data_IF_076626179845
#
_entry.id   IF_076626179845
#
_cell.length_a   1.000
_cell.length_b   1.000
_cell.length_c   1.000
_cell.angle_alpha   90.00
_cell.angle_beta   90.00
_cell.angle_gamma   90.00
#
_symmetry.space_group_name_H-M   'P 1'
#
loop_
_entity.id
_entity.type
_entity.pdbx_description
1 polymer ?
#
# COMPACT_ATOMS: atom_id res chain seq x y z
N UNK A 1 -13.89 -15.88 -2.31
CA UNK A 1 -13.09 -17.08 -1.06
C UNK A 1 -12.83 -15.71 -0.06
N UNK A 2 -12.67 -16.16 1.10
CA UNK A 2 -12.46 -15.21 2.06
C UNK A 2 -11.11 -14.54 2.15
N UNK A 3 -10.66 -13.47 3.02
CA UNK A 3 -9.67 -13.01 2.80
C UNK A 3 -8.28 -13.98 3.73
N UNK A 4 -9.60 -14.28 5.04
CA UNK A 4 -8.45 -15.09 5.67
C UNK A 4 -8.02 -16.40 5.41
N UNK A 5 -9.03 -16.89 4.29
CA UNK A 5 -8.23 -18.14 3.01
C UNK A 5 -6.66 -18.08 2.50
N UNK A 6 -6.40 -16.61 2.45
CA UNK A 6 -5.65 -16.47 1.46
C UNK A 6 -4.58 -15.46 2.20
N UNK A 7 -4.56 -15.24 3.34
CA UNK A 7 -3.38 -14.29 4.40
C UNK A 7 -3.61 -14.92 5.64
N UNK A 8 -2.32 -14.74 6.07
CA UNK A 8 -2.23 -15.83 7.38
C UNK A 8 -1.33 -14.26 8.37
N UNK A 9 -1.25 -14.19 9.62
CA UNK A 9 0.08 -13.65 10.24
C UNK A 9 1.22 -13.51 9.78
N UNK A 10 2.45 -12.62 9.83
CA UNK A 10 3.70 -13.09 9.12
C UNK A 10 4.08 -13.21 10.31
N UNK A 11 5.22 -14.28 10.58
CA UNK A 11 6.21 -14.29 11.59
C UNK A 11 7.18 -13.47 11.11
N UNK A 12 7.11 -12.27 11.34
CA UNK A 12 8.05 -11.49 11.54
C UNK A 12 9.11 -11.13 12.47
N UNK A 13 10.21 -11.00 12.08
CA UNK A 13 11.52 -10.79 12.64
C UNK A 13 11.84 -9.42 12.94
N UNK A 14 12.29 -8.79 13.92
CA UNK A 14 12.62 -7.56 14.41
C UNK A 14 13.98 -7.06 13.23
N UNK A 15 14.23 -5.98 13.35
CA UNK A 15 15.15 -5.12 12.51
C UNK A 15 16.40 -5.68 13.09
N UNK A 16 16.72 -5.32 14.64
CA UNK A 16 17.91 -5.56 15.90
C UNK A 16 19.44 -3.96 15.13
N UNK A 17 20.07 -4.99 14.95
CA UNK A 17 21.51 -4.28 14.48
C UNK A 17 21.64 -4.32 13.07
N UNK A 18 20.67 -5.07 12.50
CA UNK A 18 20.98 -4.77 10.74
C UNK A 18 20.72 -3.78 9.98
N UNK A 19 21.54 -3.41 9.01
CA UNK A 19 21.43 -2.64 8.25
C UNK A 19 20.23 -3.00 6.91
N UNK A 20 18.66 -2.39 7.23
CA UNK A 20 18.11 -2.32 6.22
C UNK A 20 17.25 -1.46 5.55
N UNK A 21 16.94 -1.35 4.35
CA UNK A 21 16.46 -0.02 3.92
C UNK A 21 14.71 0.48 4.46
N UNK A 22 14.52 1.50 5.50
CA UNK A 22 13.53 1.65 6.38
C UNK A 22 12.42 2.14 4.89
N UNK A 23 11.36 1.23 5.08
CA UNK A 23 10.02 1.87 4.03
C UNK A 23 9.39 2.49 5.23
N UNK A 24 8.68 3.36 4.13
CA UNK A 24 7.56 4.74 4.63
C UNK A 24 6.29 4.50 4.14
N UNK A 25 5.45 4.21 4.54
CA UNK A 25 4.02 3.88 3.89
C UNK A 25 3.49 5.54 4.40
N UNK A 26 3.25 5.42 2.15
CA UNK A 26 2.33 6.27 2.39
C UNK A 26 0.55 6.68 1.74
N UNK A 27 -0.04 7.47 2.13
CA UNK A 27 -1.56 7.74 1.63
C UNK A 27 -1.70 7.08 0.06
N UNK A 28 -0.67 7.98 -1.14
CA UNK A 28 -0.85 7.37 -2.01
C UNK A 28 -0.35 6.87 -2.81
N UNK A 29 1.15 6.90 -2.96
CA UNK A 29 2.14 5.91 -3.70
C UNK A 29 2.55 4.84 -3.12
N UNK A 30 2.06 4.27 -1.95
CA UNK A 30 2.73 3.12 -1.58
C UNK A 30 2.92 2.75 -0.09
N UNK A 31 4.39 1.89 -0.01
CA UNK A 31 5.42 1.97 0.48
C UNK A 31 6.26 2.62 -0.35
N UNK A 32 6.99 3.55 0.25
CA UNK A 32 8.10 3.89 -0.43
C UNK A 32 9.42 4.12 0.11
N UNK A 33 10.99 4.21 -0.44
CA UNK A 33 12.11 3.96 0.28
C UNK A 33 12.04 5.58 1.08
N UNK A 34 12.52 5.29 2.18
CA UNK A 34 12.56 6.58 3.00
C UNK A 34 13.34 7.77 2.32
N UNK A 35 14.55 7.13 2.09
CA UNK A 35 15.69 7.84 1.34
C UNK A 35 14.96 8.25 0.14
N UNK A 36 14.26 8.40 -0.49
CA UNK A 36 14.00 8.45 -1.67
C UNK A 36 12.58 9.89 -1.85
N UNK A 37 11.90 9.99 -0.51
CA UNK A 37 10.70 10.78 -0.48
C UNK A 37 11.24 11.80 0.38
N UNK A 38 12.02 11.36 1.42
CA UNK A 38 12.48 12.62 2.12
C UNK A 38 13.84 12.87 2.46
N UNK A 39 13.82 14.51 2.72
CA UNK A 39 15.17 14.83 2.37
C UNK A 39 15.84 14.63 4.58
N UNK A 40 15.18 14.06 5.31
CA UNK A 40 15.26 14.07 6.37
C UNK A 40 14.89 12.83 7.04
N UNK A 41 15.37 12.04 7.89
CA UNK A 41 15.34 10.86 8.48
C UNK A 41 13.98 11.19 9.25
N UNK A 42 13.12 10.48 9.10
CA UNK A 42 11.56 10.25 9.73
C UNK A 42 11.27 9.41 10.95
N UNK A 43 12.30 8.21 10.52
CA UNK A 43 11.84 7.14 11.46
C UNK A 43 12.92 7.34 12.69
N UNK A 44 12.23 6.55 13.80
CA UNK A 44 13.10 6.63 14.84
C UNK A 44 14.41 6.93 14.98
N UNK A 45 15.34 7.13 15.82
CA UNK A 45 16.78 7.18 15.97
C UNK A 45 17.32 5.52 16.51
N UNK A 46 16.43 5.01 16.91
CA UNK A 46 16.39 2.85 17.03
C UNK A 46 15.03 2.55 15.86
N UNK A 47 16.01 1.61 15.36
CA UNK A 47 15.24 0.91 14.12
C UNK A 47 15.55 -0.81 14.80
N UNK A 48 15.94 -0.73 15.87
CA UNK A 48 15.88 -2.07 16.27
C UNK A 48 14.70 -2.89 16.52
N UNK A 49 13.28 -2.27 16.97
CA UNK A 49 12.52 -2.87 17.31
C UNK A 49 11.63 -2.93 15.64
N UNK A 50 11.86 -2.25 14.69
CA UNK A 50 11.27 -2.07 12.99
C UNK A 50 10.77 -4.04 13.04
N UNK A 51 9.77 -4.35 12.29
CA UNK A 51 9.94 -5.07 11.72
C UNK A 51 10.28 -5.25 10.35
N UNK A 52 10.81 -6.78 9.63
CA UNK A 52 11.26 -6.99 8.96
C UNK A 52 10.22 -7.48 7.57
N UNK A 53 9.98 -6.45 6.16
CA UNK A 53 8.96 -6.82 5.81
C UNK A 53 9.91 -7.46 4.43
N UNK A 54 9.41 -8.74 3.72
CA UNK A 54 9.35 -9.48 2.58
C UNK A 54 9.10 -9.06 1.42
N UNK A 55 9.31 -9.24 0.15
CA UNK A 55 8.53 -8.61 -0.96
C UNK A 55 7.43 -9.68 -0.92
N UNK A 56 6.70 -9.40 -1.33
CA UNK A 56 5.07 -9.98 -1.31
C UNK A 56 4.00 -10.26 -0.24
N UNK A 57 4.79 -9.53 1.12
CA UNK A 57 3.81 -9.69 2.16
C UNK A 57 3.22 -8.08 2.11
N UNK A 58 2.01 -8.34 2.47
CA UNK A 58 0.92 -6.91 3.11
C UNK A 58 1.09 -6.37 4.33
N UNK A 59 0.99 -4.92 4.33
CA UNK A 59 1.23 -4.46 5.57
C UNK A 59 -0.16 -3.36 5.29
N UNK A 60 -0.13 -3.49 6.73
CA UNK A 60 -0.91 -2.99 6.87
C UNK A 60 -1.38 -1.79 8.02
N UNK A 61 -1.29 -0.46 7.80
CA UNK A 61 -1.77 0.63 8.69
C UNK A 61 -2.55 1.53 8.57
N UNK A 62 -2.59 2.67 9.43
CA UNK A 62 -3.79 3.09 9.16
C UNK A 62 -3.44 4.47 8.90
N UNK A 63 -4.85 5.11 8.54
CA UNK A 63 -6.22 4.97 8.53
C UNK A 63 -6.53 3.68 7.74
N UNK A 64 -7.14 2.61 8.24
CA UNK A 64 -7.18 1.44 6.83
C UNK A 64 -8.60 1.93 5.67
N UNK A 65 -9.48 2.86 6.42
CA UNK A 65 -10.84 3.63 5.89
C UNK A 65 -10.18 4.37 5.03
N UNK A 66 -8.90 4.60 5.03
CA UNK A 66 -8.04 5.46 3.31
C UNK A 66 -7.88 4.62 2.73
N UNK A 67 -7.50 3.48 2.91
CA UNK A 67 -6.85 2.48 1.86
C UNK A 67 -5.48 2.45 2.01
N UNK A 68 -5.01 2.50 3.55
CA UNK A 68 -3.34 2.81 4.00
C UNK A 68 -2.97 1.05 4.20
N UNK A 69 -2.99 0.47 3.11
CA UNK A 69 -2.33 -0.94 3.10
C UNK A 69 -1.75 -1.13 1.89
N UNK A 70 -0.88 -1.99 1.47
CA UNK A 70 -0.01 -2.34 0.20
C UNK A 70 0.77 -3.35 0.52
N UNK A 71 0.63 -4.04 -0.90
CA UNK A 71 2.28 -5.47 -0.97
C UNK A 71 3.44 -4.53 -1.20
N UNK A 72 4.16 -5.51 -0.19
CA UNK A 72 5.78 -4.69 -0.34
C UNK A 72 6.31 -5.45 -1.54
N UNK A 73 6.12 -4.61 -2.66
CA UNK A 73 7.60 -5.18 -3.49
C UNK A 73 8.34 -3.97 -4.03
N UNK A 74 8.59 -2.99 -3.22
CA UNK A 74 10.09 -2.01 -3.50
C UNK A 74 11.09 -2.43 -3.07
N UNK A 75 11.39 -3.71 -2.75
CA UNK A 75 12.60 -4.54 -2.12
C UNK A 75 12.10 -5.51 -2.08
N UNK A 76 13.32 -6.55 -1.70
CA UNK A 76 13.47 -8.24 -1.48
C UNK A 76 13.11 -8.11 -0.39
N UNK A 77 13.81 -6.87 0.78
CA UNK A 77 13.04 -6.98 2.16
C UNK A 77 13.44 -5.64 2.40
N UNK A 78 12.48 -4.92 3.39
CA UNK A 78 12.52 -3.87 4.48
C UNK A 78 12.41 -3.54 5.62
N UNK A 79 12.38 -2.62 6.35
CA UNK A 79 11.98 -2.60 7.67
C UNK A 79 10.23 -1.61 7.88
N UNK A 80 10.02 -1.56 8.83
CA UNK A 80 8.89 -1.04 9.06
C UNK A 80 7.90 -0.96 10.02
N UNK A 81 7.76 0.01 10.62
CA UNK A 81 7.06 0.35 11.59
C UNK A 81 6.78 -0.77 12.75
N UNK A 82 7.20 -0.81 14.06
CA UNK A 82 6.50 -1.27 15.12
C UNK A 82 5.06 -1.78 14.96
N UNK A 83 3.71 -0.75 14.59
CA UNK A 83 2.64 -0.65 14.92
C UNK A 83 1.93 -1.42 13.87
N UNK A 84 2.59 -1.40 12.86
CA UNK A 84 2.14 -2.32 11.61
C UNK A 84 2.07 -3.20 11.32
N UNK A 85 0.42 -3.65 11.19
CA UNK A 85 0.58 -5.08 10.95
C UNK A 85 1.03 -6.01 9.46
N UNK A 86 1.80 -7.14 9.65
CA UNK A 86 2.40 -8.10 8.31
C UNK A 86 1.95 -9.11 8.28
N UNK A 87 1.52 -9.26 7.01
CA UNK A 87 0.80 -10.71 6.62
C UNK A 87 1.18 -11.32 5.31
N UNK A 88 1.05 -12.41 5.49
CA UNK A 88 1.84 -13.51 4.39
C UNK A 88 0.80 -13.46 3.26
N UNK A 89 0.81 -13.77 1.95
CA UNK A 89 0.05 -13.75 0.68
C UNK A 89 0.30 -15.23 0.59
N UNK A 90 -0.63 -16.17 0.19
CA UNK A 90 -1.08 -17.08 -0.60
C UNK A 90 -0.53 -16.85 -2.22
N UNK A 91 0.21 -16.92 -2.74
CA UNK A 91 0.16 -16.44 -4.33
C UNK A 91 0.28 -17.63 -4.88
N UNK A 92 -0.09 -18.98 -4.70
CA UNK A 92 -0.88 -19.99 -5.13
C UNK A 92 -2.41 -19.82 -5.43
N UNK A 93 -3.24 -19.00 -4.73
CA UNK A 93 -4.52 -18.90 -4.61
C UNK A 93 -4.40 -17.32 -5.19
N UNK A 94 -4.03 -16.48 -5.08
CA UNK A 94 -3.98 -14.97 -5.21
C UNK A 94 -2.37 -14.02 -6.26
N UNK A 95 -3.01 -13.33 -6.74
CA UNK A 95 -1.20 -12.58 -6.75
C UNK A 95 -1.21 -11.34 -6.03
N UNK A 96 -0.39 -11.35 -5.52
CA UNK A 96 0.01 -9.94 -4.60
C UNK A 96 -0.80 -8.67 -5.23
N UNK A 97 -0.45 -8.58 -6.08
CA UNK A 97 -0.42 -7.37 -7.14
C UNK A 97 -2.27 -7.31 -7.42
N UNK A 98 -2.69 -8.23 -7.62
CA UNK A 98 -4.57 -7.69 -7.49
C UNK A 98 -5.09 -7.80 -5.86
N UNK A 99 -4.28 -8.46 -4.86
CA UNK A 99 -5.29 -8.17 -3.70
C UNK A 99 -4.94 -7.11 -3.59
N UNK A 100 -3.83 -6.56 -3.44
CA UNK A 100 -3.36 -4.87 -3.04
C UNK A 100 -4.50 -4.17 -3.88
N UNK A 101 -4.14 -4.32 -5.35
CA UNK A 101 -5.56 -3.43 -6.12
C UNK A 101 -7.25 -3.53 -5.41
N UNK A 102 -7.46 -4.92 -5.39
CA UNK A 102 -8.56 -5.36 -4.76
C UNK A 102 -8.83 -4.44 -3.22
N UNK A 103 -7.86 -4.81 -2.00
CA UNK A 103 -8.23 -4.36 -0.72
C UNK A 103 -7.97 -2.75 -0.44
N UNK A 104 -7.77 -2.20 -1.96
CA UNK A 104 -7.53 -0.41 -1.67
C UNK A 104 -8.68 -0.12 -2.91
N UNK A 105 -9.82 -1.16 -3.33
CA UNK A 105 -11.11 -0.49 -4.00
C UNK A 105 -11.99 -0.14 -3.37
N UNK A 106 -13.26 0.52 -3.51
CA UNK A 106 -14.23 1.11 -2.89
C UNK A 106 -14.73 0.35 -2.57
N UNK A 107 -15.15 -0.84 -2.78
CA UNK A 107 -16.21 -2.32 -2.34
C UNK A 107 -15.31 -2.38 -0.58
N UNK A 108 -13.75 -2.39 -0.78
CA UNK A 108 -13.17 -2.69 0.50
C UNK A 108 -13.02 -1.30 1.59
N UNK A 109 -12.77 -0.51 1.06
CA UNK A 109 -13.28 1.07 1.66
C UNK A 109 -14.60 1.35 2.25
N UNK A 110 -15.25 0.66 1.71
CA UNK A 110 -16.64 0.98 2.32
C UNK A 110 -17.05 -0.46 3.06
N UNK A 111 -16.17 -1.61 2.83
CA UNK A 111 -16.38 -2.70 3.89
C UNK A 111 -15.92 -2.78 5.65
N UNK A 112 -14.76 -1.82 4.81
CA UNK A 112 -13.65 -1.38 6.24
C UNK A 112 -14.52 0.09 7.35
N UNK A 113 -14.87 1.14 6.59
CA UNK A 113 -16.15 1.81 7.00
C UNK A 113 -17.11 1.61 8.10
N UNK A 114 -17.89 0.15 7.61
CA UNK A 114 -18.73 -0.25 8.23
C UNK A 114 -18.77 -1.20 9.52
N UNK A 115 -17.39 -1.71 9.81
CA UNK A 115 -16.46 -2.11 10.44
C UNK A 115 -15.59 -1.47 11.84
N UNK A 116 -15.59 -0.54 11.12
CA UNK A 116 -14.68 0.15 12.24
C UNK A 116 -14.98 0.69 13.43
N UNK A 117 -14.27 0.16 14.48
CA UNK A 117 -14.16 0.42 16.01
C UNK A 117 -13.38 1.59 16.45
N UNK A 118 -13.67 2.56 17.06
CA UNK A 118 -13.12 3.57 17.89
C UNK A 118 -13.72 4.89 17.48
N UNK A 119 -12.88 6.19 18.40
CA UNK A 119 -13.96 7.32 17.61
C UNK A 119 -12.48 8.19 17.30
N UNK A 120 -11.55 7.71 17.15
CA UNK A 120 -10.58 9.04 16.50
C UNK A 120 -10.04 7.98 15.09
N UNK A 121 -9.99 9.08 14.32
CA UNK A 121 -9.49 8.55 13.06
C UNK A 121 -8.24 7.49 13.13
N UNK A 122 -7.15 7.81 14.10
CA UNK A 122 -5.24 7.37 14.32
C UNK A 122 -5.52 6.06 15.58
N UNK A 123 -7.02 5.61 15.97
CA UNK A 123 -7.41 4.67 16.84
C UNK A 123 -8.67 4.40 15.95
N UNK A 124 -9.09 4.81 14.92
CA UNK A 124 -9.83 3.42 14.74
C UNK A 124 -9.19 1.89 13.42
N UNK A 125 -9.57 1.50 14.62
CA UNK A 125 -9.17 -0.26 13.72
C UNK A 125 -10.37 -1.34 13.43
N UNK A 126 -10.13 -1.86 12.04
CA UNK A 126 -10.91 -2.64 12.11
C UNK A 126 -10.63 -4.15 12.98
N UNK A 127 -11.43 -5.23 13.34
CA UNK A 127 -11.18 -5.78 14.39
C UNK A 127 -10.68 -7.80 13.42
N UNK A 128 -10.12 -8.15 13.86
CA UNK A 128 -9.38 -9.00 12.63
C UNK A 128 -10.27 -10.20 12.36
N UNK A 129 -11.26 -10.11 12.73
CA UNK A 129 -12.26 -11.32 12.45
C UNK A 129 -13.22 -10.84 11.19
N UNK A 130 -13.72 -9.20 11.56
CA UNK A 130 -14.47 -8.95 10.20
C UNK A 130 -13.18 -8.57 8.95
N UNK A 131 -11.78 -7.88 9.41
CA UNK A 131 -10.82 -7.91 7.97
C UNK A 131 -10.43 -9.67 7.40
N UNK A 132 -10.51 -10.46 7.85
CA UNK A 132 -10.22 -11.82 7.65
C UNK A 132 -11.51 -12.35 7.04
N UNK A 133 -12.92 -11.92 7.26
CA UNK A 133 -13.96 -12.54 6.86
C UNK A 133 -14.34 -11.61 6.04
N UNK A 134 -13.64 -10.95 5.30
CA UNK A 134 -14.00 -10.28 3.81
C UNK A 134 -14.19 -11.02 2.35
N UNK A 135 -15.13 -11.08 1.38
CA UNK A 135 -15.17 -11.43 0.65
C UNK A 135 -14.32 -11.11 -0.56
N UNK A 136 -13.44 -11.40 -1.56
CA UNK A 136 -12.57 -11.47 -2.35
C UNK A 136 -13.25 -12.44 -3.77
N UNK A 137 -13.28 -11.48 -4.80
CA UNK A 137 -13.48 -12.05 -5.63
C UNK A 137 -12.58 -13.89 -6.14
N UNK A 138 -13.31 -14.46 -6.68
CA UNK A 138 -12.61 -16.18 -7.24
C UNK A 138 -12.13 -16.17 -8.43
N UNK A 139 -11.47 -15.24 -8.70
CA UNK A 139 -10.76 -15.43 -10.12
C UNK A 139 -10.07 -16.23 -10.23
N UNK A 140 -9.66 -16.88 -11.03
CA UNK A 140 -8.69 -17.20 -11.73
C UNK A 140 -7.27 -16.65 -11.55
N UNK A 141 -6.00 -17.50 -11.65
CA UNK A 141 -5.13 -16.39 -12.20
C UNK A 141 -4.74 -15.42 -12.91
N UNK A 142 -4.91 -16.11 -14.41
CA UNK A 142 -5.21 -15.75 -15.47
C UNK A 142 -6.05 -14.43 -15.61
N UNK A 143 -7.14 -14.43 -14.81
CA UNK A 143 -7.75 -13.38 -14.88
C UNK A 143 -7.61 -12.38 -13.81
N UNK A 144 -7.22 -12.76 -13.08
CA UNK A 144 -5.89 -11.58 -12.03
C UNK A 144 -4.82 -11.09 -12.95
N UNK A 145 -4.50 -11.42 -13.73
CA UNK A 145 -3.12 -10.89 -14.07
C UNK A 145 -3.74 -9.87 -15.36
N UNK A 146 -4.95 -9.97 -16.06
CA UNK A 146 -5.88 -9.54 -17.42
C UNK A 146 -6.15 -8.19 -16.23
N UNK A 147 -6.89 -8.57 -15.22
CA UNK A 147 -6.94 -6.88 -14.55
C UNK A 147 -6.50 -6.22 -13.79
N UNK A 148 -5.24 -6.84 -13.38
CA UNK A 148 -3.86 -6.15 -13.43
C UNK A 148 -3.15 -5.06 -14.54
N UNK A 149 -3.32 -5.86 -15.31
CA UNK A 149 -2.67 -5.41 -16.73
C UNK A 149 -3.59 -4.20 -17.14
N UNK A 150 -4.98 -4.28 -17.19
CA UNK A 150 -5.98 -3.09 -17.51
C UNK A 150 -5.79 -1.68 -16.56
N UNK A 151 -5.19 -1.73 -15.53
CA UNK A 151 -5.44 -1.64 -14.49
C UNK A 151 -4.25 -0.72 -14.40
N UNK A 152 -3.21 -1.48 -14.67
CA UNK A 152 -1.36 -0.97 -14.90
C UNK A 152 -1.80 0.37 -15.96
N UNK A 153 -2.20 0.12 -16.96
CA UNK A 153 -2.34 0.59 -18.41
C UNK A 153 -3.32 2.14 -18.40
N UNK A 154 -4.22 2.19 -17.14
CA UNK A 154 -5.39 2.99 -17.24
C UNK A 154 -4.46 4.02 -16.57
N UNK A 155 -3.96 3.64 -15.56
CA UNK A 155 -2.76 4.15 -14.62
C UNK A 155 -2.00 4.95 -14.95
N UNK A 156 -0.72 4.22 -16.26
CA UNK A 156 -0.11 4.89 -17.09
C UNK A 156 -1.00 6.15 -17.99
N UNK A 157 -1.52 5.79 -18.63
CA UNK A 157 -2.07 7.17 -19.39
C UNK A 157 -2.90 8.03 -18.00
N UNK A 158 -3.59 7.99 -17.09
CA UNK A 158 -3.71 9.12 -16.15
C UNK A 158 -2.11 9.48 -16.32
N UNK A 159 -1.32 8.97 -15.57
CA UNK A 159 -0.24 9.30 -15.44
C UNK A 159 0.20 10.51 -16.13
N UNK A 160 0.01 9.85 -17.42
CA UNK A 160 0.65 10.48 -19.23
C UNK A 160 -0.10 11.70 -19.14
N UNK A 161 -1.29 11.63 -19.02
CA UNK A 161 -2.56 13.11 -19.27
C UNK A 161 -2.24 14.24 -18.09
N UNK A 162 -1.90 13.74 -16.99
CA UNK A 162 -1.81 14.69 -15.80
C UNK A 162 -0.06 15.31 -15.67
N UNK A 163 0.96 15.03 -16.38
CA UNK A 163 2.56 15.03 -16.81
C UNK A 163 1.58 16.02 -18.02
N UNK A 164 0.84 15.84 -19.18
CA UNK A 164 0.76 16.52 -20.31
C UNK A 164 0.03 17.77 -19.68
N UNK A 165 -1.04 18.16 -18.99
CA UNK A 165 -1.37 19.45 -18.60
C UNK A 165 -0.54 20.02 -17.84
N UNK A 166 0.36 19.48 -16.82
CA UNK A 166 0.99 20.10 -16.11
C UNK A 166 2.22 20.57 -16.70
N UNK A 167 2.82 20.61 -17.99
CA UNK A 167 3.68 20.75 -18.95
C UNK A 167 2.65 22.27 -20.06
N UNK A 168 1.51 21.77 -20.44
CA UNK A 168 0.63 22.74 -20.61
C UNK A 168 0.03 23.93 -19.44
N UNK A 169 0.04 24.04 -18.32
CA UNK A 169 0.02 24.98 -17.41
C UNK A 169 1.62 25.91 -17.02
N UNK A 170 2.70 25.08 -17.42
CA UNK A 170 4.08 25.61 -17.24
C UNK A 170 4.01 26.71 -18.53
N UNK A 171 4.05 26.03 -19.65
CA UNK A 171 3.94 26.81 -20.64
C UNK A 171 3.19 28.18 -21.07
N UNK A 172 1.64 27.95 -20.53
CA UNK A 172 0.90 28.98 -20.25
C UNK A 172 1.75 29.97 -19.07
N UNK A 173 2.15 29.65 -18.07
CA UNK A 173 2.75 30.62 -17.42
C UNK A 173 3.79 31.28 -17.69
N UNK A 174 4.74 30.49 -18.67
CA UNK A 174 5.57 30.97 -19.20
C UNK A 174 6.04 32.28 -20.63
N UNK A 175 4.10 32.00 -20.91
CA UNK A 175 4.26 33.03 -22.35
C UNK A 175 3.26 34.39 -21.47
N UNK A 176 3.04 34.29 -20.15
CA UNK A 176 2.22 35.24 -19.79
C UNK A 176 3.38 36.08 -18.95
N UNK A 177 4.38 34.93 -18.48
CA UNK A 177 5.60 35.94 -17.90
C UNK A 177 6.33 36.52 -19.08
N UNK A 178 6.77 35.91 -20.17
CA UNK A 178 7.52 36.86 -21.49
C UNK A 178 6.44 38.35 -21.84
N UNK A 179 5.28 38.42 -21.50
CA UNK A 179 4.25 39.07 -21.84
C UNK A 179 3.90 40.34 -21.33
N UNK A 180 4.54 40.31 -20.04
CA UNK A 180 4.61 41.45 -19.24
C UNK A 180 5.82 42.36 -18.96
#
# INVERSE_FOLDING_TARGET
>A
MRLGDIISVANVEKCGNRTIPVLSMTMHDGLVLQTDRFKKTIASKDLSGYKVVRRNQLVVSFPIDEGVLYIQDVADAGIVSPAYAVWDVSTKMVLPRFLGLFLRSPKSIQHYRSKLRGSTARRRTIPREDFLAMEIPGYSIAEQDRICLVIEKIESVIKACDKQIQSLVQLVKSRFAEAA
#
